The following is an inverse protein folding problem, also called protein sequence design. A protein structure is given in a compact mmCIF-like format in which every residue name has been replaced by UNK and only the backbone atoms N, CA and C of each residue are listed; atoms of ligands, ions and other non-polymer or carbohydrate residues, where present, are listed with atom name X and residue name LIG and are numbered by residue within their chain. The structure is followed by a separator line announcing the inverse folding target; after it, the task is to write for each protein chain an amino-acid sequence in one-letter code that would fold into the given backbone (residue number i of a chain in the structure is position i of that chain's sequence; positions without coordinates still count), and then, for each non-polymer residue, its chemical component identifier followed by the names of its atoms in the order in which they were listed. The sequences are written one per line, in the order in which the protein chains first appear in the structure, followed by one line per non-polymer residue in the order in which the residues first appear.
data_IF_056161855397
#
_entry.id   IF_056161855397
#
_cell.length_a   1.000
_cell.length_b   1.000
_cell.length_c   1.000
_cell.angle_alpha   90.00
_cell.angle_beta   90.00
_cell.angle_gamma   90.00
#
_symmetry.space_group_name_H-M   'P 1'
#
loop_
_entity.id
_entity.type
_entity.pdbx_description
1 polymer ?
#
# COMPACT_ATOMS: atom_id res chain seq x y z
N UNK A 1 -6.15 -10.33 2.22
CA UNK A 1 -5.29 -9.66 3.48
C UNK A 1 -6.83 -9.04 4.64
N UNK A 2 -7.96 -8.65 4.15
CA UNK A 2 -9.15 -8.50 5.17
C UNK A 2 -9.51 -9.42 5.48
N UNK A 3 -9.82 -10.64 5.68
CA UNK A 3 -10.38 -11.97 6.36
C UNK A 3 -9.63 -11.89 7.65
N UNK A 4 -8.42 -11.38 8.29
CA UNK A 4 -7.93 -11.41 9.37
C UNK A 4 -7.94 -10.17 10.38
N UNK A 5 -8.47 -9.25 9.85
CA UNK A 5 -8.81 -8.17 10.77
C UNK A 5 -10.31 -7.81 11.25
N UNK A 6 -11.29 -8.94 10.87
CA UNK A 6 -12.43 -9.23 11.53
C UNK A 6 -12.43 -10.56 12.71
N UNK A 7 -11.61 -11.13 12.98
CA UNK A 7 -11.50 -12.14 14.14
C UNK A 7 -11.48 -11.33 15.37
N UNK A 8 -10.74 -10.22 14.77
CA UNK A 8 -11.27 -9.23 16.32
C UNK A 8 -12.44 -8.98 17.10
N UNK A 9 -13.15 -8.93 15.97
CA UNK A 9 -15.21 -8.84 16.28
C UNK A 9 -15.66 -9.82 17.25
N UNK A 10 -15.20 -10.45 17.02
CA UNK A 10 -15.93 -12.12 18.06
C UNK A 10 -15.19 -11.54 19.40
N UNK A 11 -14.23 -10.75 20.08
CA UNK A 11 -13.80 -9.90 21.10
C UNK A 11 -15.27 -9.46 21.88
N UNK A 12 -16.06 -8.42 21.05
CA UNK A 12 -17.09 -7.41 22.09
C UNK A 12 -18.38 -8.64 21.94
N UNK A 13 -18.47 -9.57 20.63
CA UNK A 13 -19.15 -10.08 20.82
C UNK A 13 -19.72 -11.35 21.63
N UNK A 14 -18.54 -12.39 21.83
CA UNK A 14 -18.29 -13.07 23.08
C UNK A 14 -18.52 -12.40 24.43
N UNK A 15 -18.30 -10.91 24.61
CA UNK A 15 -18.84 -10.50 25.98
C UNK A 15 -19.25 -9.82 26.35
N UNK A 16 -20.70 -10.11 25.48
CA UNK A 16 -22.14 -9.57 25.15
C UNK A 16 -22.91 -11.26 26.18
N UNK A 17 -22.20 -12.09 25.27
CA UNK A 17 -22.78 -13.79 24.94
C UNK A 17 -22.22 -13.68 26.43
N UNK A 18 -20.72 -13.69 27.15
CA UNK A 18 -20.80 -14.02 28.99
C UNK A 18 -21.25 -13.28 29.56
N UNK A 19 -22.16 -12.03 29.40
CA UNK A 19 -23.06 -10.98 30.12
C UNK A 19 -21.85 -10.09 30.96
N UNK A 20 -20.87 -10.21 30.34
CA UNK A 20 -19.58 -9.18 30.61
C UNK A 20 -19.90 -7.96 30.09
N UNK A 21 -20.57 -7.63 28.96
CA UNK A 21 -20.86 -6.36 28.03
C UNK A 21 -22.25 -6.19 27.84
N UNK A 22 -23.25 -4.59 28.14
CA UNK A 22 -24.07 -4.82 27.68
C UNK A 22 -24.42 -4.87 26.50
N UNK A 23 -25.97 -5.36 26.33
CA UNK A 23 -26.54 -5.72 24.91
C UNK A 23 -26.32 -4.39 24.22
N UNK A 24 -25.82 -3.28 24.08
CA UNK A 24 -25.44 -2.05 23.08
C UNK A 24 -24.47 -2.03 22.70
N UNK A 25 -23.17 -3.10 23.37
CA UNK A 25 -21.93 -3.11 22.67
C UNK A 25 -22.10 -3.92 21.24
N UNK A 26 -23.00 -4.60 20.99
CA UNK A 26 -23.26 -5.37 20.08
C UNK A 26 -23.92 -4.02 18.81
N UNK A 27 -24.71 -3.00 18.93
CA UNK A 27 -25.29 -2.01 18.40
C UNK A 27 -23.79 -1.20 18.00
N UNK A 28 -23.16 -0.45 18.84
CA UNK A 28 -21.89 0.06 18.95
C UNK A 28 -20.70 -0.64 17.75
N UNK A 29 -20.67 -2.25 18.05
CA UNK A 29 -19.68 -2.76 17.34
C UNK A 29 -19.99 -3.21 16.06
N UNK A 30 -21.52 -2.95 15.44
CA UNK A 30 -22.35 -2.88 14.16
C UNK A 30 -21.87 -2.01 13.37
N UNK A 31 -21.98 -1.08 13.95
CA UNK A 31 -21.68 0.45 13.96
C UNK A 31 -20.31 0.83 13.45
N UNK A 32 -19.52 0.16 14.24
CA UNK A 32 -17.99 0.16 14.11
C UNK A 32 -17.49 -0.56 12.65
N UNK A 33 -18.18 -1.56 12.36
CA UNK A 33 -18.06 -2.77 11.07
C UNK A 33 -18.16 -2.36 10.11
N UNK A 34 -19.95 -1.56 9.88
CA UNK A 34 -20.36 -0.70 9.33
C UNK A 34 -19.22 0.70 8.76
N UNK A 35 -18.83 1.14 9.62
CA UNK A 35 -17.79 2.66 9.44
C UNK A 35 -16.66 2.21 8.43
N UNK A 36 -16.03 0.62 9.38
CA UNK A 36 -15.01 0.24 8.80
C UNK A 36 -14.98 -0.07 7.09
N UNK A 37 -16.25 -0.80 6.65
CA UNK A 37 -15.98 -0.97 5.60
C UNK A 37 -16.78 0.14 4.15
N UNK A 38 -17.59 0.90 5.15
CA UNK A 38 -18.06 2.55 4.23
C UNK A 38 -16.76 3.32 3.95
N UNK A 39 -15.54 3.49 4.69
CA UNK A 39 -14.42 3.72 4.26
C UNK A 39 -13.87 2.90 2.90
N UNK A 40 -13.81 1.84 3.10
CA UNK A 40 -13.32 0.56 2.35
C UNK A 40 -14.07 0.82 0.80
N UNK A 41 -15.39 0.65 0.78
CA UNK A 41 -16.14 0.90 -0.20
C UNK A 41 -16.29 2.13 -0.95
N UNK A 42 -16.54 3.10 -0.09
CA UNK A 42 -16.98 4.40 -0.58
C UNK A 42 -16.10 5.67 -1.02
N UNK A 43 -16.08 5.87 -1.87
CA UNK A 43 -15.02 7.00 -2.16
C UNK A 43 -15.57 8.45 -2.29
N UNK A 44 -16.52 8.39 -1.51
CA UNK A 44 -17.43 9.86 -0.66
C UNK A 44 -16.41 10.22 0.17
N UNK A 45 -15.70 11.37 0.18
CA UNK A 45 -14.66 11.76 1.09
C UNK A 45 -15.56 12.59 2.36
N UNK A 46 -16.85 12.31 2.89
CA UNK A 46 -17.65 12.98 3.73
C UNK A 46 -18.18 12.09 4.36
N UNK A 47 -18.65 10.71 3.51
CA UNK A 47 -18.91 9.29 4.74
C UNK A 47 -17.60 8.70 4.90
N UNK A 48 -16.29 8.86 4.24
CA UNK A 48 -15.16 8.53 5.00
C UNK A 48 -14.80 9.10 6.27
N UNK A 49 -14.62 10.75 6.52
CA UNK A 49 -14.76 10.72 7.53
C UNK A 49 -15.84 10.80 8.29
N UNK A 50 -17.23 10.54 8.24
CA UNK A 50 -17.71 10.25 9.16
C UNK A 50 -17.53 8.53 9.93
N UNK A 51 -17.46 8.05 9.02
CA UNK A 51 -16.59 7.06 9.24
C UNK A 51 -15.53 6.36 10.32
N UNK A 52 -14.72 7.59 10.09
CA UNK A 52 -13.54 7.73 10.60
C UNK A 52 -13.28 8.07 12.35
N UNK A 53 -14.59 8.65 12.51
CA UNK A 53 -15.07 9.96 13.84
C UNK A 53 -15.45 8.11 14.85
N UNK A 54 -16.65 7.67 13.61
CA UNK A 54 -17.34 6.92 14.52
C UNK A 54 -16.35 5.48 15.07
N UNK A 55 -15.52 5.38 14.37
CA UNK A 55 -14.14 4.37 14.94
C UNK A 55 -13.49 4.71 16.21
N UNK A 56 -12.84 5.94 15.61
CA UNK A 56 -12.42 6.89 16.53
C UNK A 56 -12.98 6.90 18.36
N UNK A 57 -14.82 7.39 18.00
CA UNK A 57 -15.45 7.13 19.33
C UNK A 57 -15.71 5.83 20.01
N UNK A 58 -15.78 4.71 18.57
CA UNK A 58 -15.41 3.27 19.51
C UNK A 58 -14.54 3.13 20.07
N UNK A 59 -13.35 3.11 19.60
CA UNK A 59 -12.11 2.65 20.19
C UNK A 59 -12.33 3.59 21.46
N UNK A 60 -12.08 4.82 21.16
CA UNK A 60 -12.09 5.33 22.68
C UNK A 60 -12.73 5.27 23.86
N UNK A 61 -14.36 4.63 23.60
CA UNK A 61 -15.43 4.27 24.40
C UNK A 61 -14.97 2.84 24.63
N UNK A 62 -15.05 2.31 24.01
CA UNK A 62 -14.67 0.56 24.27
C UNK A 62 -13.31 0.43 24.99
N UNK A 63 -12.18 1.06 25.00
CA UNK A 63 -10.99 1.11 25.55
C UNK A 63 -10.97 1.43 26.96
N UNK A 64 -11.64 2.66 27.21
CA UNK A 64 -11.84 3.59 28.12
C UNK A 64 -12.98 2.90 29.59
N UNK A 65 -13.92 2.76 28.93
CA UNK A 65 -14.91 2.34 29.97
C UNK A 65 -15.86 0.93 29.66
N UNK A 66 -15.67 0.29 28.78
CA UNK A 66 -15.94 -1.48 28.85
C UNK A 66 -14.45 -2.44 29.53
N UNK A 67 -13.59 -2.70 28.50
CA UNK A 67 -12.05 -3.13 28.70
C UNK A 67 -10.88 -2.28 28.04
N UNK A 68 -10.18 -2.08 29.04
CA UNK A 68 -8.60 -2.16 28.42
C UNK A 68 -8.05 -2.81 27.23
N UNK A 69 -8.33 -4.13 26.83
CA UNK A 69 -7.93 -4.77 25.71
C UNK A 69 -8.52 -4.70 24.47
N UNK A 70 -10.09 -4.02 24.39
CA UNK A 70 -10.27 -2.58 23.15
C UNK A 70 -8.83 -1.93 22.60
N UNK A 71 -8.44 -1.84 23.04
CA UNK A 71 -6.92 -0.72 22.58
C UNK A 71 -6.56 -1.23 21.26
N UNK A 72 -6.40 -2.36 21.20
CA UNK A 72 -5.93 -3.30 19.91
C UNK A 72 -6.85 -3.15 18.68
N UNK A 73 -7.80 -2.85 19.01
CA UNK A 73 -8.93 -2.20 17.70
C UNK A 73 -8.14 -0.79 16.93
N UNK A 74 -7.28 -0.56 17.64
CA UNK A 74 -6.50 0.72 16.89
C UNK A 74 -5.52 0.08 15.75
N UNK A 75 -5.55 -1.02 15.93
CA UNK A 75 -5.00 -1.92 14.84
C UNK A 75 -5.88 -1.60 13.19
N UNK A 76 -7.18 -1.57 13.61
CA UNK A 76 -8.06 -1.45 12.24
C UNK A 76 -7.49 0.00 11.59
N UNK A 77 -7.32 0.86 12.57
CA UNK A 77 -7.28 2.37 11.87
C UNK A 77 -5.96 2.83 11.13
N UNK A 78 -4.98 1.71 11.92
CA UNK A 78 -3.50 1.57 11.43
C UNK A 78 -3.67 1.19 9.63
N UNK A 79 -4.05 -0.14 9.40
CA UNK A 79 -4.49 -0.51 8.23
C UNK A 79 -4.66 -0.30 7.20
N UNK A 80 -6.26 0.82 8.29
CA UNK A 80 -6.87 1.65 6.75
C UNK A 80 -5.72 2.75 6.27
N UNK A 81 -4.97 3.65 7.30
CA UNK A 81 -3.70 4.61 6.76
C UNK A 81 -2.93 3.96 5.92
N UNK A 82 -2.27 2.31 6.23
CA UNK A 82 -1.35 1.85 5.11
C UNK A 82 -2.23 1.59 3.56
N UNK A 83 -3.01 1.00 3.70
CA UNK A 83 -3.65 0.26 2.54
C UNK A 83 -4.59 0.49 1.66
N UNK A 84 -5.61 1.92 2.56
CA UNK A 84 -6.62 2.44 1.95
C UNK A 84 -6.37 3.95 1.44
N UNK A 85 -6.12 4.44 2.31
CA UNK A 85 -5.67 5.91 2.90
C UNK A 85 -4.50 6.52 2.52
N UNK A 86 -3.46 5.74 2.49
CA UNK A 86 -1.97 6.23 2.29
C UNK A 86 -1.57 7.40 2.64
N UNK A 87 -1.94 7.56 4.42
CA UNK A 87 -2.56 9.29 4.37
C UNK A 87 -1.28 8.96 5.67
N UNK A 88 -0.35 8.35 5.66
CA UNK A 88 0.84 8.47 6.77
C UNK A 88 1.85 9.50 6.60
N UNK A 89 1.11 11.33 6.94
CA UNK A 89 1.64 11.87 7.05
C UNK A 89 1.30 12.79 8.39
N UNK A 90 2.07 13.47 9.11
CA UNK A 90 1.47 14.50 9.56
C UNK A 90 0.80 15.71 8.74
N UNK A 91 0.95 16.02 8.23
CA UNK A 91 -0.13 16.87 7.01
C UNK A 91 -1.68 16.23 7.20
N UNK A 92 -1.64 15.07 7.49
CA UNK A 92 -3.11 14.02 7.33
C UNK A 92 -3.60 14.32 8.88
N UNK A 93 -4.92 15.01 8.64
CA UNK A 93 -5.77 15.27 9.88
C UNK A 93 -6.25 13.89 10.36
N UNK A 94 -6.10 13.21 9.61
CA UNK A 94 -6.50 11.19 9.83
C UNK A 94 -5.29 10.88 10.63
N UNK A 95 -3.88 10.76 10.38
CA UNK A 95 -2.76 10.24 10.88
C UNK A 95 -2.68 10.83 11.83
N UNK A 96 -3.05 12.77 12.38
CA UNK A 96 -2.45 13.30 13.60
C UNK A 96 -3.80 12.69 14.39
N UNK A 97 -5.11 12.29 13.89
CA UNK A 97 -6.18 12.19 14.61
C UNK A 97 -5.72 10.24 15.33
N UNK A 98 -5.24 9.68 14.82
CA UNK A 98 -4.68 8.56 15.36
C UNK A 98 -3.12 8.95 16.10
N UNK A 99 -2.57 9.67 16.08
CA UNK A 99 -1.27 9.84 17.41
C UNK A 99 -2.40 10.17 19.10
N UNK A 100 -3.11 11.51 18.23
CA UNK A 100 -3.61 12.01 19.05
C UNK A 100 -4.88 10.94 20.09
N UNK A 101 -5.27 9.82 19.34
CA UNK A 101 -6.13 9.32 19.99
C UNK A 101 -5.21 8.34 20.79
N UNK A 102 -4.54 8.25 20.67
CA UNK A 102 -3.70 6.85 21.86
C UNK A 102 -3.22 7.85 23.31
N UNK A 103 -2.76 8.69 23.66
CA UNK A 103 -2.44 9.59 24.68
C UNK A 103 -3.96 10.09 25.13
N UNK A 104 -4.66 10.01 24.43
CA UNK A 104 -5.86 10.34 24.96
C UNK A 104 -6.93 9.32 25.72
N UNK A 105 -6.67 8.22 24.85
CA UNK A 105 -7.34 6.37 25.91
C UNK A 105 -6.42 6.35 27.05
N UNK A 106 -5.00 6.81 26.87
CA UNK A 106 -4.11 6.26 28.02
C UNK A 106 -4.61 7.59 29.26
N UNK A 107 -4.78 8.51 29.10
CA UNK A 107 -5.40 9.63 30.33
C UNK A 107 -6.95 8.92 30.56
N UNK A 108 -7.82 8.50 29.72
CA UNK A 108 -8.89 8.06 29.86
C UNK A 108 -8.98 6.61 30.72
N UNK A 109 -7.77 5.70 30.51
CA UNK A 109 -7.67 4.65 31.32
C UNK A 109 -7.40 4.79 32.66
N UNK A 110 -6.44 5.55 32.97
CA UNK A 110 -5.64 6.16 34.06
C UNK A 110 -7.11 6.96 34.56
N UNK A 111 -7.43 7.97 34.51
CA UNK A 111 -8.70 8.69 35.07
C UNK A 111 -9.93 7.56 35.63
N UNK A 112 -10.46 6.69 34.80
CA UNK A 112 -11.70 6.11 34.87
C UNK A 112 -11.47 4.88 35.86
N UNK A 113 -10.22 3.79 35.58
CA UNK A 113 -9.81 2.64 35.51
C UNK A 113 -8.88 2.74 36.67
N UNK A 114 -8.33 4.11 37.34
CA UNK A 114 -7.32 4.25 38.46
C UNK A 114 -6.08 2.88 38.46
N UNK A 115 -5.76 2.60 36.76
CA UNK A 115 -4.65 1.52 36.40
C UNK A 115 -3.25 1.91 37.07
N UNK A 116 -2.76 0.86 37.83
CA UNK A 116 -1.39 1.09 38.23
C UNK A 116 -0.02 1.71 36.88
N UNK A 117 1.27 2.30 37.49
CA UNK A 117 2.17 2.60 36.82
C UNK A 117 2.49 1.84 35.78
N UNK A 118 2.58 0.38 36.33
CA UNK A 118 2.95 -0.73 35.58
C UNK A 118 2.14 -0.71 33.95
N UNK A 119 0.63 -0.80 35.05
CA UNK A 119 -0.46 -1.00 33.27
C UNK A 119 -0.06 0.10 32.38
N UNK A 120 0.01 1.36 32.82
CA UNK A 120 -0.05 2.34 31.99
C UNK A 120 1.35 2.40 31.51
N UNK A 121 2.17 2.02 31.68
CA UNK A 121 3.67 1.78 31.16
C UNK A 121 3.85 0.81 30.11
N UNK A 122 2.83 -0.23 30.46
CA UNK A 122 2.32 -1.56 29.44
C UNK A 122 1.87 -0.91 28.35
N UNK A 123 1.10 -0.17 28.58
CA UNK A 123 -0.11 0.61 27.40
C UNK A 123 0.89 1.33 26.48
N UNK A 124 1.13 2.14 27.38
CA UNK A 124 2.39 3.02 26.63
C UNK A 124 3.63 2.25 25.41
N UNK A 125 3.77 1.46 26.18
CA UNK A 125 4.85 0.40 25.60
C UNK A 125 4.30 -0.16 24.27
N UNK A 126 2.94 -0.78 23.85
CA UNK A 126 2.31 -1.11 23.29
C UNK A 126 1.98 -0.11 22.23
N UNK A 127 1.51 1.19 22.51
CA UNK A 127 1.33 2.28 21.22
C UNK A 127 2.36 2.61 20.85
N UNK A 128 3.74 2.94 21.36
CA UNK A 128 4.80 3.07 20.45
C UNK A 128 5.26 1.63 19.43
N UNK A 129 4.96 0.78 20.22
CA UNK A 129 5.34 -0.41 19.56
C UNK A 129 4.25 -0.86 18.37
N UNK A 130 2.97 -0.28 18.36
CA UNK A 130 2.02 0.16 17.04
C UNK A 130 2.24 1.01 16.34
N UNK A 131 2.80 2.09 16.77
CA UNK A 131 3.36 3.21 15.81
C UNK A 131 4.45 2.87 14.92
N UNK A 132 5.42 2.24 15.81
CA UNK A 132 6.77 1.78 14.81
C UNK A 132 6.44 0.75 13.91
N UNK A 133 5.42 -0.34 14.08
CA UNK A 133 4.83 -1.22 13.33
C UNK A 133 4.33 -0.37 12.33
N UNK A 134 3.35 0.49 12.26
CA UNK A 134 2.62 1.22 11.63
C UNK A 134 3.51 1.52 10.66
N UNK A 135 4.26 2.30 11.04
CA UNK A 135 5.28 3.16 10.28
C UNK A 135 6.42 2.35 9.35
N UNK A 136 6.75 1.16 9.76
CA UNK A 136 7.67 0.57 9.19
C UNK A 136 6.78 -0.88 8.03
N UNK A 137 5.93 -0.97 8.38
CA UNK A 137 4.92 -1.57 7.44
C UNK A 137 4.57 -0.41 6.33
N UNK A 138 4.30 0.54 6.48
CA UNK A 138 4.39 1.85 5.56
C UNK A 138 5.74 1.80 4.57
N UNK A 139 6.27 1.82 5.06
CA UNK A 139 7.49 1.81 4.25
C UNK A 139 8.30 1.08 3.73
N UNK A 140 7.95 -0.19 4.38
CA UNK A 140 7.75 -1.73 3.05
C UNK A 140 6.85 -1.61 2.19
N UNK A 141 5.91 -1.13 2.22
CA UNK A 141 5.10 -0.92 0.64
C UNK A 141 5.49 -0.12 0.16
N UNK A 142 5.58 1.22 0.32
CA UNK A 142 6.24 2.24 -0.20
C UNK A 142 7.17 2.10 -1.35
N UNK A 143 8.42 1.27 -0.37
CA UNK A 143 9.47 0.19 -0.97
C UNK A 143 9.13 -0.36 -2.13
N UNK A 144 7.91 -1.14 -1.52
CA UNK A 144 7.79 -2.20 -3.02
C UNK A 144 6.97 -1.54 -4.04
N UNK A 145 6.09 -0.35 -3.46
CA UNK A 145 5.73 0.27 -5.21
C UNK A 145 6.85 1.10 -6.11
N UNK A 146 7.70 1.69 -5.35
CA UNK A 146 9.06 2.16 -5.71
C UNK A 146 9.97 1.11 -6.75
N UNK A 147 9.80 -0.23 -6.56
CA UNK A 147 11.02 -1.25 -6.83
C UNK A 147 10.42 -1.46 -7.93
N UNK A 148 8.77 -1.74 -7.82
CA UNK A 148 7.86 -2.52 -8.78
C UNK A 148 7.74 -1.52 -10.36
N UNK A 149 7.93 0.09 -10.03
CA UNK A 149 7.49 0.79 -10.89
C UNK A 149 9.15 0.98 -11.80
N UNK A 150 10.15 1.43 -10.91
CA UNK A 150 11.51 0.84 -11.62
C UNK A 150 11.84 -0.74 -12.68
N UNK A 151 11.17 -1.75 -11.84
CA UNK A 151 11.16 -2.86 -12.51
C UNK A 151 9.82 -2.60 -14.27
N UNK A 152 9.00 -1.98 -13.90
CA UNK A 152 8.51 -1.70 -15.16
C UNK A 152 9.10 -0.85 -15.85
N UNK A 153 9.72 0.20 -15.54
CA UNK A 153 10.65 1.57 -16.27
C UNK A 153 11.65 0.12 -16.99
N UNK A 154 12.62 0.11 -16.11
CA UNK A 154 13.71 -0.78 -16.62
C UNK A 154 13.65 -1.39 -17.75
N UNK A 155 11.93 -2.52 -17.41
CA UNK A 155 11.38 -3.38 -18.94
C UNK A 155 11.42 -3.04 -20.06
N UNK A 156 10.67 -1.68 -19.83
CA UNK A 156 10.50 -0.65 -21.27
C UNK A 156 11.61 0.09 -21.75
N UNK A 157 12.55 0.13 -21.01
CA UNK A 157 14.12 0.73 -21.76
C UNK A 157 14.83 -0.39 -22.25
N UNK A 158 14.57 -1.72 -21.51
CA UNK A 158 15.40 -2.93 -22.14
C UNK A 158 14.48 -2.96 -23.62
N UNK A 159 13.06 -3.27 -23.94
CA UNK A 159 12.48 -3.21 -25.05
C UNK A 159 12.91 -2.35 -26.14
N UNK A 160 12.89 -1.02 -25.82
CA UNK A 160 13.93 0.37 -26.45
C UNK A 160 14.64 -0.16 -26.85
N UNK A 161 15.80 -0.15 -26.25
CA UNK A 161 17.26 -0.56 -26.65
C UNK A 161 17.41 -1.88 -27.05
N UNK A 162 16.32 -2.82 -27.37
CA UNK A 162 16.75 -4.01 -28.04
C UNK A 162 15.88 -3.65 -29.65
N UNK A 163 14.92 -2.64 -29.34
CA UNK A 163 14.49 -2.29 -30.97
C UNK A 163 15.50 -1.72 -31.79
N UNK A 164 15.88 -0.48 -31.04
CA UNK A 164 17.17 0.06 -31.73
C UNK A 164 17.99 -0.56 -32.21
N UNK A 165 18.78 -1.61 -31.34
CA UNK A 165 19.66 -2.38 -31.76
C UNK A 165 19.47 -3.37 -32.84
N UNK A 166 18.11 -3.40 -33.06
CA UNK A 166 17.21 -4.22 -34.28
C UNK A 166 17.41 -3.68 -35.57
N UNK A 167 16.97 -1.56 -35.16
CA UNK A 167 17.18 -0.94 -36.33
C UNK A 167 18.25 -1.28 -36.65
N UNK A 168 19.27 -0.87 -36.01
CA UNK A 168 20.76 -0.31 -36.07
C UNK A 168 21.59 -1.66 -37.38
N UNK A 169 20.78 -2.80 -37.03
CA UNK A 169 21.31 -3.72 -37.71
C UNK A 169 21.22 -4.40 -39.09
N UNK A 170 19.61 -3.47 -38.84
CA UNK A 170 18.79 -3.67 -40.48
C UNK A 170 19.64 -2.63 -41.47
N UNK A 171 19.81 -1.42 -40.68
CA UNK A 171 20.90 -0.47 -41.35
C UNK A 171 22.40 -1.11 -41.97
N UNK A 172 22.91 -1.39 -40.95
CA UNK A 172 24.29 -2.03 -41.41
C UNK A 172 24.24 -3.19 -42.66
N UNK A 173 23.31 -3.82 -42.05
CA UNK A 173 22.41 -5.28 -43.21
C UNK A 173 22.69 -4.91 -44.45
N UNK A 174 21.67 -3.81 -44.46
CA UNK A 174 21.54 -2.98 -45.65
C UNK A 174 22.59 -2.19 -46.68
N UNK A 175 23.34 -1.69 -45.61
CA UNK A 175 25.17 -0.87 -46.28
C UNK A 175 25.62 -1.45 -46.76
N UNK A 176 25.45 -2.72 -46.31
CA UNK A 176 26.58 -4.13 -46.53
C UNK A 176 26.26 -4.94 -47.73
N UNK A 177 24.63 -4.82 -47.78
CA UNK A 177 24.50 -5.69 -48.96
C UNK A 177 24.36 -4.99 -50.27
N UNK A 178 23.85 -3.81 -49.57
CA UNK A 178 24.19 -2.41 -51.38
C UNK A 178 25.79 -2.28 -51.47
N UNK A 179 26.50 -2.22 -50.96
CA UNK A 179 27.93 -2.18 -50.99
C UNK A 179 28.37 -3.76 -51.68
N UNK A 180 27.81 -4.72 -51.52
CA UNK A 180 28.29 -5.97 -51.94
C UNK A 180 27.70 -6.06 -53.52
N UNK A 181 25.94 -5.87 -53.45
CA UNK A 181 25.85 -6.00 -54.82
C UNK A 181 25.99 -4.59 -55.76
N UNK A 182 26.55 -3.55 -55.24
CA UNK A 182 26.73 -2.48 -56.26
C UNK A 182 28.09 -3.43 -56.85
N UNK A 183 28.82 -3.44 -55.78
CA UNK A 183 30.42 -4.38 -56.66
C UNK A 183 30.56 -5.42 -57.35
N UNK A 184 29.24 -6.46 -57.24
CA UNK A 184 29.10 -7.58 -57.79
C UNK A 184 28.52 -6.79 -59.13
N UNK A 185 27.69 -6.49 -59.68
CA UNK A 185 27.18 -5.37 -60.45
C UNK A 185 28.55 -4.90 -61.77
N UNK A 186 29.31 -4.06 -60.98
CA UNK A 186 30.34 -3.40 -61.43
C UNK A 186 31.60 -4.43 -62.13
N UNK A 187 31.64 -5.76 -61.26
CA UNK A 187 32.50 -6.68 -61.87
C UNK A 187 31.73 -7.54 -63.20
N UNK A 188 30.71 -7.86 -62.72
CA UNK A 188 29.84 -8.56 -64.15
C UNK A 188 29.97 -7.60 -65.24
N UNK A 189 29.57 -6.34 -64.96
CA UNK A 189 30.07 -5.37 -66.34
C UNK A 189 31.22 -5.32 -66.97
N UNK A 190 32.08 -5.24 -65.84
CA UNK A 190 33.21 -5.52 -66.50
C UNK A 190 34.16 -6.73 -67.18
N UNK A 191 33.48 -7.79 -66.74
CA UNK A 191 33.86 -9.40 -67.31
C UNK A 191 33.00 -9.17 -68.78
N UNK A 192 31.55 -9.10 -68.62
CA UNK A 192 31.09 -8.43 -70.07
C UNK A 192 31.53 -7.86 -70.92
N UNK A 193 32.32 -6.77 -70.58
CA UNK A 193 32.98 -5.96 -71.65
C UNK A 193 34.20 -6.60 -71.94
N UNK A 194 35.33 -6.76 -71.20
CA UNK A 194 35.52 -8.05 -71.49
C UNK A 194 35.93 -9.26 -72.38
N UNK A 195 35.08 -10.23 -72.28
CA UNK A 195 34.20 -10.56 -73.15
C UNK A 195 33.81 -10.18 -74.24
N UNK A 196 32.82 -9.46 -74.65
CA UNK A 196 33.13 -9.08 -76.16
C UNK A 196 34.24 -8.14 -76.89
N UNK A 197 35.39 -7.70 -75.92
CA UNK A 197 36.68 -7.16 -76.69
C UNK A 197 37.23 -8.62 -77.10
N UNK A 198 37.44 -10.15 -76.40
CA UNK A 198 38.17 -11.16 -77.18
C UNK A 198 37.45 -11.59 -78.01
N UNK A 199 36.31 -11.18 -78.21
CA UNK A 199 35.23 -11.58 -79.23
C UNK A 199 35.94 -11.25 -80.70
N UNK A 200 36.37 -10.06 -80.80
CA UNK A 200 37.06 -9.56 -81.90
C UNK A 200 38.14 -9.53 -81.96
#
# INVERSE_FOLDING_TARGET
MFHISTVFIIFPIAGVISGEYPLLTLFWTLLFVLAFYSILLSQNRTVQWLAWWVMIAYIFYTSVWLNSGFTWFIFYLSNLLIYELDEISFHSWRFVSFIVLQPFILTGIYMVNHVSPWQLLFFLVTFVFSDAFTFGLYRIRVSEEIKEEKRKQNAKLNLFLAENERSRIGQDLHDSLGHTFAMLSVKTDLALQLLQMQAY
#
